data_IF_359254726548
#
_entry.id   IF_359254726548
#
_cell.length_a   1.000
_cell.length_b   1.000
_cell.length_c   1.000
_cell.angle_alpha   90.00
_cell.angle_beta   90.00
_cell.angle_gamma   90.00
#
_symmetry.space_group_name_H-M   'P 1'
#
loop_
_entity.id
_entity.type
_entity.pdbx_description
1 polymer ?
#
# COMPACT_ATOMS: atom_id res chain seq x y z
N UNK A 1 -19.28 7.45 -0.63
CA UNK A 1 -17.80 6.78 -0.51
C UNK A 1 -16.68 7.81 -0.87
N UNK A 2 -15.91 7.42 0.31
CA UNK A 2 -14.36 8.63 -0.41
C UNK A 2 -13.66 7.67 -1.71
N UNK A 3 -13.02 8.41 -2.69
CA UNK A 3 -12.19 7.44 -3.36
C UNK A 3 -10.75 7.29 -2.58
N UNK A 4 -10.47 5.91 -3.02
CA UNK A 4 -9.56 4.90 -2.28
C UNK A 4 -8.51 4.67 -3.65
N UNK A 5 -7.39 4.89 -3.41
CA UNK A 5 -5.72 4.18 -3.88
C UNK A 5 -5.84 3.04 -3.49
N UNK A 6 -5.84 1.64 -3.88
CA UNK A 6 -5.11 1.01 -3.54
C UNK A 6 -4.52 -0.44 -3.89
N UNK A 7 -3.07 -0.75 -3.49
CA UNK A 7 -1.86 -0.95 -4.35
C UNK A 7 -1.99 -2.38 -3.65
N UNK A 8 -1.60 -3.38 -4.22
CA UNK A 8 -1.00 -5.01 -4.07
C UNK A 8 -0.21 -5.80 -5.16
N UNK A 9 0.61 -6.14 -4.71
CA UNK A 9 1.49 -6.95 -5.44
C UNK A 9 1.89 -8.49 -4.89
N UNK A 10 1.64 -9.47 -5.71
CA UNK A 10 2.51 -10.47 -5.48
C UNK A 10 3.83 -10.80 -4.83
N UNK A 11 4.78 -9.44 -5.79
CA UNK A 11 6.26 -9.54 -5.48
C UNK A 11 6.12 -8.03 -4.28
N UNK A 12 6.56 -8.68 -3.08
CA UNK A 12 6.93 -7.81 -2.23
C UNK A 12 8.14 -6.01 -2.54
N UNK A 13 8.73 -6.73 -3.44
CA UNK A 13 9.87 -5.75 -3.65
C UNK A 13 9.24 -4.73 -4.54
N UNK A 14 8.16 -4.86 -5.20
CA UNK A 14 7.19 -4.02 -6.24
C UNK A 14 5.84 -3.34 -5.39
N UNK A 15 6.03 -3.88 -4.63
CA UNK A 15 4.79 -3.40 -3.73
C UNK A 15 5.69 -1.84 -3.43
N UNK A 16 6.69 -1.19 -2.90
CA UNK A 16 7.45 -0.08 -2.44
C UNK A 16 7.42 0.88 -3.72
N UNK A 17 7.31 0.54 -5.24
CA UNK A 17 7.32 1.34 -6.28
C UNK A 17 5.95 1.34 -6.31
N UNK A 18 4.88 0.67 -6.28
CA UNK A 18 3.65 0.56 -6.51
C UNK A 18 3.43 1.98 -5.85
N UNK A 19 3.56 1.52 -4.15
CA UNK A 19 3.06 2.20 -2.90
C UNK A 19 3.30 4.10 -3.09
N UNK A 20 4.52 4.04 -3.87
CA UNK A 20 5.21 5.65 -4.43
C UNK A 20 4.32 6.32 -5.58
N UNK A 21 3.94 5.19 -6.36
CA UNK A 21 3.14 5.65 -7.51
C UNK A 21 1.65 5.90 -7.40
N UNK A 22 1.58 4.95 -6.36
CA UNK A 22 -0.18 4.87 -5.67
C UNK A 22 -0.37 6.50 -4.84
N UNK A 23 0.69 7.13 -4.00
CA UNK A 23 0.82 7.93 -3.65
C UNK A 23 0.59 9.35 -4.48
N UNK A 24 1.17 9.63 -5.79
CA UNK A 24 1.23 10.67 -6.70
C UNK A 24 -0.25 10.44 -6.96
N UNK A 25 -0.82 9.22 -7.29
CA UNK A 25 -2.73 9.19 -7.65
C UNK A 25 -3.50 9.57 -6.23
N UNK A 26 -2.97 9.09 -5.11
CA UNK A 26 -4.15 9.79 -4.05
C UNK A 26 -4.39 11.02 -3.67
N UNK A 27 -3.16 11.48 -3.74
CA UNK A 27 -2.76 12.99 -4.16
C UNK A 27 -3.41 13.87 -4.50
N UNK A 28 -3.77 13.44 -5.88
CA UNK A 28 -4.19 14.16 -7.15
C UNK A 28 -5.75 14.17 -6.88
N UNK A 29 -6.34 12.90 -5.96
CA UNK A 29 -7.55 12.43 -5.95
C UNK A 29 -8.03 12.92 -4.71
N UNK A 30 -7.00 13.24 -3.76
CA UNK A 30 -7.64 13.63 -2.46
C UNK A 30 -7.83 12.29 -1.48
N UNK A 31 -7.99 11.42 -1.85
CA UNK A 31 -7.85 9.78 -1.42
C UNK A 31 -6.89 9.36 -0.68
N UNK A 32 -7.05 8.70 0.43
CA UNK A 32 -6.54 7.62 1.05
C UNK A 32 -5.48 6.16 -0.17
N UNK A 33 -4.43 6.10 0.21
CA UNK A 33 -4.17 5.40 -0.56
C UNK A 33 -3.88 3.83 0.97
N UNK A 34 -4.12 2.43 0.49
CA UNK A 34 -4.39 1.23 1.08
C UNK A 34 -2.74 0.48 0.69
N UNK A 35 -2.33 0.19 1.23
CA UNK A 35 -1.22 -1.52 1.20
C UNK A 35 -2.40 -2.53 1.06
N UNK A 36 -2.27 -4.03 0.28
CA UNK A 36 -3.31 -4.72 0.66
C UNK A 36 -2.13 -5.94 0.76
N UNK A 37 -1.87 -6.70 2.14
CA UNK A 37 -0.57 -7.59 2.13
C UNK A 37 -1.39 -9.22 2.59
N UNK A 38 -0.98 -9.93 1.11
CA UNK A 38 -1.84 -11.50 0.94
C UNK A 38 -0.37 -12.06 1.58
N UNK A 39 -0.60 -13.50 2.76
CA UNK A 39 0.53 -14.17 2.67
C UNK A 39 -0.42 -14.93 4.42
N UNK A 40 0.42 -16.43 4.75
CA UNK A 40 0.54 -16.83 5.99
C UNK A 40 1.41 -16.45 6.84
N UNK A 41 0.82 -16.77 7.62
CA UNK A 41 2.09 -15.98 9.22
C UNK A 41 2.32 -14.73 9.00
N UNK A 42 1.79 -13.60 8.19
CA UNK A 42 2.83 -12.45 7.67
C UNK A 42 2.74 -11.51 9.05
N UNK A 43 2.82 -11.57 10.48
CA UNK A 43 3.04 -10.99 11.71
C UNK A 43 4.03 -10.35 11.64
N UNK A 44 5.00 -10.78 10.76
CA UNK A 44 6.91 -10.13 11.18
C UNK A 44 7.01 -8.94 9.97
N UNK A 45 6.61 -9.40 8.35
CA UNK A 45 6.48 -8.60 7.55
C UNK A 45 6.01 -7.52 7.32
N UNK A 46 4.94 -6.96 8.25
CA UNK A 46 4.04 -5.06 8.10
C UNK A 46 5.22 -4.31 8.41
N UNK A 47 6.36 -4.54 9.43
CA UNK A 47 6.96 -3.08 9.47
C UNK A 47 8.02 -2.73 8.18
N UNK A 48 8.31 -3.27 7.66
CA UNK A 48 8.57 -3.37 6.09
C UNK A 48 7.73 -2.41 5.31
N UNK A 49 7.08 -2.61 4.94
CA UNK A 49 5.48 -2.15 4.12
C UNK A 49 4.85 -0.82 4.88
N UNK A 50 4.72 -0.97 6.30
CA UNK A 50 4.63 0.91 7.26
C UNK A 50 5.21 1.60 6.95
N UNK A 51 6.67 1.35 6.37
CA UNK A 51 7.73 2.49 6.41
C UNK A 51 7.25 3.21 4.84
N UNK A 52 6.52 2.33 4.24
CA UNK A 52 6.34 2.77 2.34
C UNK A 52 5.26 3.57 2.02
N UNK A 53 4.80 4.35 3.04
CA UNK A 53 4.00 5.40 3.08
C UNK A 53 2.28 5.25 2.56
N UNK A 54 1.70 3.90 2.92
CA UNK A 54 0.44 3.65 3.35
C UNK A 54 -0.15 4.49 4.03
N UNK A 55 -1.52 4.21 3.86
CA UNK A 55 -2.56 5.30 5.18
C UNK A 55 -2.82 3.95 5.81
N UNK A 56 -3.43 3.26 5.09
CA UNK A 56 -3.74 1.50 5.56
C UNK A 56 -3.20 0.60 5.28
N UNK A 57 -3.27 -0.47 5.97
CA UNK A 57 -2.83 -1.84 5.43
C UNK A 57 -3.82 -2.72 5.64
N UNK A 58 -4.35 -3.58 4.84
CA UNK A 58 -4.86 -4.64 4.65
C UNK A 58 -4.74 -5.84 4.63
#
# INVERSE_FOLDING_TARGET
>A
MSPGVWVFSEKLELTAEMLSKGRELADKLQAELAAIVLGYDIKEKPDEILNLGADKIY
#
